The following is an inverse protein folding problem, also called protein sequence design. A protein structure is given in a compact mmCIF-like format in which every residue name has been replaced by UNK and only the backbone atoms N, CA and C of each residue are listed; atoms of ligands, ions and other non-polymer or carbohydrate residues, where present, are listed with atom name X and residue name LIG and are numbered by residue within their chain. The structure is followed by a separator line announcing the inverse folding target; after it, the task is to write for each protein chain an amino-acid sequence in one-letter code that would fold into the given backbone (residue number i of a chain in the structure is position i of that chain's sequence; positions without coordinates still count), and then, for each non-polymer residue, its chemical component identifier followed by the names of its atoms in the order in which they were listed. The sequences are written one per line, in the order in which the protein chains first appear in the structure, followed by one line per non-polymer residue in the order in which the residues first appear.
data_IF_245665354338
#
_entry.id   IF_245665354338
#
_cell.length_a   1.000
_cell.length_b   1.000
_cell.length_c   1.000
_cell.angle_alpha   90.00
_cell.angle_beta   90.00
_cell.angle_gamma   90.00
#
_symmetry.space_group_name_H-M   'P 1'
#
loop_
_entity.id
_entity.type
_entity.pdbx_description
1 polymer ?
#
# COMPACT_ATOMS: atom_id res chain seq x y z
N UNK A 1 -3.21 -24.51 -2.80
CA UNK A 1 -3.50 -23.87 -3.32
C UNK A 1 -3.09 -24.09 -5.09
N UNK A 2 -3.55 -23.63 -5.71
CA UNK A 2 -2.99 -23.20 -7.30
C UNK A 2 -1.82 -22.30 -7.82
N UNK A 3 -1.14 -22.56 -8.61
CA UNK A 3 -0.24 -21.93 -8.83
C UNK A 3 0.20 -21.76 -10.99
N UNK A 4 0.32 -20.82 -11.46
CA UNK A 4 0.31 -20.84 -12.63
C UNK A 4 1.48 -19.97 -13.14
N UNK A 5 1.94 -20.09 -14.29
CA UNK A 5 2.37 -18.97 -14.89
C UNK A 5 1.02 -18.04 -15.90
N UNK A 6 1.83 -16.90 -15.40
CA UNK A 6 0.71 -15.66 -16.07
C UNK A 6 0.44 -15.97 -17.04
N UNK A 7 0.70 -16.50 -18.50
CA UNK A 7 0.68 -17.23 -19.69
C UNK A 7 -0.71 -18.30 -19.73
N UNK A 8 -1.76 -17.46 -21.02
CA UNK A 8 -2.81 -18.04 -20.67
C UNK A 8 -3.53 -19.44 -20.83
N UNK A 9 -1.89 -20.49 -21.27
CA UNK A 9 -1.88 -21.88 -21.74
C UNK A 9 -1.35 -22.79 -20.77
N UNK A 10 -0.95 -22.12 -19.19
CA UNK A 10 0.41 -23.24 -18.91
C UNK A 10 -0.94 -23.77 -17.46
N UNK A 11 -0.17 -25.37 -17.27
CA UNK A 11 -0.96 -25.96 -16.42
C UNK A 11 -1.18 -24.93 -14.96
N UNK A 12 -1.96 -25.89 -14.12
CA UNK A 12 -2.23 -24.90 -12.84
C UNK A 12 -1.73 -26.28 -11.52
N UNK A 13 -0.09 -25.93 -11.40
CA UNK A 13 -0.25 -26.99 -10.30
C UNK A 13 -0.87 -26.88 -8.71
N UNK A 14 -0.98 -27.88 -8.54
CA UNK A 14 -1.78 -28.11 -6.86
C UNK A 14 -0.58 -27.92 -5.54
N UNK A 15 -0.38 -27.13 -5.37
CA UNK A 15 0.54 -27.17 -4.23
C UNK A 15 -0.10 -27.29 -2.43
N UNK A 16 0.12 -28.54 -1.96
CA UNK A 16 -0.77 -28.67 -0.51
C UNK A 16 0.11 -27.71 0.43
N UNK A 17 -0.51 -27.67 1.77
CA UNK A 17 0.18 -27.49 3.01
C UNK A 17 1.27 -27.69 3.36
N UNK A 18 2.44 -27.34 3.12
CA UNK A 18 3.55 -27.79 3.82
C UNK A 18 4.70 -28.31 2.58
N UNK A 19 3.75 -28.24 1.30
CA UNK A 19 4.56 -29.00 -0.05
C UNK A 19 5.06 -28.05 -0.55
N UNK A 20 6.60 -28.58 -1.39
CA UNK A 20 7.11 -27.80 -2.13
C UNK A 20 7.38 -28.37 -3.11
N UNK A 21 7.05 -27.64 -4.49
CA UNK A 21 7.15 -28.53 -6.06
C UNK A 21 7.88 -28.09 -6.72
N UNK A 22 8.58 -28.46 -7.38
CA UNK A 22 9.43 -28.04 -8.14
C UNK A 22 8.78 -27.53 -9.80
N UNK A 23 9.31 -26.07 -10.55
CA UNK A 23 8.36 -25.52 -11.34
C UNK A 23 9.44 -25.43 -11.93
N UNK A 24 9.49 -25.34 -13.82
CA UNK A 24 10.62 -24.97 -14.70
C UNK A 24 9.73 -24.12 -15.51
N UNK A 25 9.99 -22.58 -15.48
CA UNK A 25 9.32 -21.62 -16.04
C UNK A 25 10.15 -21.66 -17.42
N UNK A 26 8.27 -21.67 -18.42
CA UNK A 26 8.74 -21.67 -19.84
C UNK A 26 8.34 -20.36 -20.05
N UNK A 27 7.68 -19.51 -19.54
CA UNK A 27 7.57 -17.73 -20.21
C UNK A 27 8.62 -17.11 -19.70
N UNK A 28 8.97 -16.23 -20.57
CA UNK A 28 9.98 -15.17 -20.79
C UNK A 28 9.56 -14.13 -19.87
N UNK A 29 8.28 -13.79 -19.57
CA UNK A 29 8.08 -12.47 -18.09
C UNK A 29 8.17 -13.25 -16.73
N UNK A 30 8.23 -14.27 -16.88
CA UNK A 30 8.74 -14.86 -14.96
C UNK A 30 7.58 -14.19 -14.23
N UNK A 31 6.19 -14.28 -14.85
CA UNK A 31 5.26 -13.86 -13.86
C UNK A 31 4.37 -15.13 -13.00
N UNK A 32 3.75 -15.20 -11.98
CA UNK A 32 3.11 -15.92 -11.60
C UNK A 32 1.79 -15.72 -10.96
N UNK A 33 0.69 -16.37 -10.92
CA UNK A 33 -0.32 -15.91 -10.23
C UNK A 33 -1.16 -17.24 -9.44
N UNK A 34 -1.52 -16.77 -8.67
CA UNK A 34 -2.23 -18.16 -7.50
C UNK A 34 -3.89 -17.60 -7.45
N UNK A 35 -4.27 -19.08 -7.05
CA UNK A 35 -5.77 -19.28 -6.66
C UNK A 35 -6.00 -20.00 -5.41
N UNK A 36 -6.95 -19.67 -4.86
CA UNK A 36 -7.30 -21.06 -3.74
C UNK A 36 -8.12 -21.72 -4.48
N UNK A 37 -8.00 -23.44 -3.82
CA UNK A 37 -8.43 -24.39 -4.68
C UNK A 37 -9.89 -24.31 -4.73
N UNK A 38 -10.79 -23.62 -3.87
CA UNK A 38 -11.83 -23.36 -3.53
C UNK A 38 -12.79 -22.07 -4.18
N UNK A 39 -11.76 -21.64 -4.73
CA UNK A 39 -11.98 -20.17 -5.32
C UNK A 39 -11.64 -20.13 -7.15
N UNK A 40 -12.10 -19.16 -7.60
CA UNK A 40 -12.03 -18.49 -8.90
C UNK A 40 -11.62 -17.81 -9.36
N UNK A 41 -11.29 -16.71 -7.89
CA UNK A 41 -10.52 -15.69 -7.57
C UNK A 41 -9.19 -15.88 -7.86
N UNK A 42 -8.71 -15.30 -9.07
CA UNK A 42 -6.82 -15.17 -9.45
C UNK A 42 -6.23 -14.22 -8.60
N UNK A 43 -5.09 -14.20 -8.40
CA UNK A 43 -4.63 -12.86 -7.50
C UNK A 43 -3.82 -12.27 -8.85
N UNK A 44 -3.27 -11.13 -8.71
CA UNK A 44 -2.63 -10.59 -8.98
C UNK A 44 -1.26 -11.11 -9.27
N UNK A 45 -0.70 -10.61 -10.91
CA UNK A 45 0.74 -11.47 -11.03
C UNK A 45 1.35 -10.39 -10.29
N UNK A 46 2.50 -11.38 -9.98
CA UNK A 46 3.74 -11.06 -9.26
C UNK A 46 4.91 -11.25 -10.02
N UNK A 47 6.11 -10.62 -9.98
CA UNK A 47 7.58 -11.59 -10.42
C UNK A 47 8.07 -12.49 -10.09
N UNK A 48 8.98 -13.41 -9.92
CA UNK A 48 9.85 -13.88 -9.43
C UNK A 48 11.18 -14.11 -9.83
N UNK A 49 11.51 -12.59 -10.70
CA UNK A 49 12.72 -12.81 -11.05
C UNK A 49 13.66 -11.98 -10.01
N UNK A 50 13.23 -11.50 -9.14
CA UNK A 50 14.14 -10.67 -8.16
C UNK A 50 13.83 -11.30 -6.51
N UNK A 51 14.61 -11.23 -5.48
CA UNK A 51 14.46 -11.31 -4.27
C UNK A 51 13.51 -10.22 -4.00
N UNK A 52 12.35 -11.01 -3.61
CA UNK A 52 11.07 -9.42 -2.50
C UNK A 52 10.46 -10.48 -1.99
N UNK A 53 9.13 -9.05 -0.87
CA UNK A 53 8.48 -10.11 -0.39
C UNK A 53 6.81 -9.04 -1.24
N UNK A 54 5.39 -9.83 -1.34
CA UNK A 54 4.70 -8.93 -1.58
C UNK A 54 3.76 -9.66 -1.04
N UNK A 55 2.33 -8.74 -0.33
CA UNK A 55 1.17 -9.48 0.05
C UNK A 55 0.07 -8.98 -1.18
N UNK A 56 -0.52 -9.88 -1.35
CA UNK A 56 -1.81 -10.20 -2.59
C UNK A 56 -2.91 -10.17 -1.96
N UNK A 57 -3.50 -9.13 -2.60
CA UNK A 57 -4.72 -9.36 -1.89
C UNK A 57 -5.82 -10.52 -2.80
N UNK A 58 -6.36 -11.08 -1.69
CA UNK A 58 -7.37 -11.93 -2.00
C UNK A 58 -8.82 -11.94 -1.75
N UNK A 59 -9.73 -12.78 -2.66
CA UNK A 59 -11.10 -13.14 -2.44
C UNK A 59 -11.60 -12.87 -0.40
N UNK A 60 -12.60 -12.22 -0.75
CA UNK A 60 -13.50 -12.02 1.13
C UNK A 60 -12.53 -11.38 1.85
N UNK A 61 -11.95 -10.43 1.53
CA UNK A 61 -11.04 -9.50 1.76
C UNK A 61 -9.77 -10.25 2.87
N UNK A 62 -9.24 -11.32 2.16
CA UNK A 62 -7.78 -11.97 2.99
C UNK A 62 -6.62 -11.57 2.21
N UNK A 63 -5.88 -11.26 2.45
CA UNK A 63 -4.16 -11.57 1.85
C UNK A 63 -3.43 -12.90 1.76
N UNK A 64 -2.96 -12.58 1.08
CA UNK A 64 -1.66 -14.06 0.91
C UNK A 64 -0.44 -13.36 1.01
N UNK A 65 0.42 -13.98 1.62
CA UNK A 65 2.28 -13.49 1.73
C UNK A 65 2.50 -14.22 0.66
N UNK A 66 4.07 -13.64 0.07
CA UNK A 66 4.96 -14.17 -0.94
C UNK A 66 6.02 -13.53 -0.93
N UNK A 67 7.45 -14.63 -0.75
CA UNK A 67 8.30 -14.57 -1.01
C UNK A 67 9.04 -14.99 -1.97
N UNK A 68 9.94 -14.17 -2.42
CA UNK A 68 10.69 -14.94 -3.62
C UNK A 68 11.57 -15.00 -3.11
N UNK A 69 12.47 -16.06 -2.84
CA UNK A 69 14.29 -15.80 -2.27
C UNK A 69 15.21 -16.34 -3.73
N UNK A 70 16.36 -16.90 -3.08
CA UNK A 70 17.40 -17.40 -4.26
C UNK A 70 18.16 -16.84 -5.36
N UNK A 71 17.02 -15.72 -6.01
CA UNK A 71 17.45 -14.87 -7.08
C UNK A 71 18.89 -14.85 -7.10
N UNK A 72 19.81 -15.09 -8.17
CA UNK A 72 21.01 -14.59 -8.14
C UNK A 72 22.37 -15.41 -7.40
N UNK A 73 21.59 -16.31 -6.62
CA UNK A 73 22.42 -16.88 -5.53
C UNK A 73 22.87 -18.52 -6.52
N UNK A 74 23.78 -19.47 -5.49
CA UNK A 74 23.69 -20.60 -6.17
C UNK A 74 22.82 -21.39 -5.71
N UNK A 75 21.56 -21.02 -4.99
CA UNK A 75 20.60 -22.06 -4.54
C UNK A 75 19.21 -21.59 -5.50
N UNK A 76 18.69 -22.65 -5.53
CA UNK A 76 17.28 -22.32 -6.70
C UNK A 76 16.71 -21.50 -6.01
N UNK A 77 15.84 -20.97 -7.03
CA UNK A 77 14.55 -19.43 -6.53
C UNK A 77 13.64 -20.64 -5.64
N UNK A 78 13.31 -20.21 -5.06
CA UNK A 78 11.89 -20.49 -4.08
C UNK A 78 11.27 -19.52 -3.91
N UNK A 79 9.81 -19.83 -4.43
CA UNK A 79 8.68 -19.19 -4.07
C UNK A 79 7.84 -19.78 -2.77
N UNK A 80 7.67 -18.84 -1.74
CA UNK A 80 6.77 -19.16 -0.23
C UNK A 80 5.59 -18.59 -0.13
N UNK A 81 4.88 -19.39 -0.17
CA UNK A 81 3.16 -18.72 0.16
C UNK A 81 2.68 -18.78 1.68
N UNK A 82 2.44 -18.15 2.32
CA UNK A 82 2.19 -17.79 3.63
C UNK A 82 1.10 -17.19 3.89
N UNK A 83 0.33 -17.29 5.07
CA UNK A 83 -1.06 -16.60 5.46
C UNK A 83 -0.62 -15.58 5.89
N UNK A 84 -1.11 -14.28 5.32
CA UNK A 84 -0.89 -12.97 6.15
C UNK A 84 -0.34 -12.97 7.51
N UNK A 85 0.48 -12.18 8.15
CA UNK A 85 0.38 -11.82 9.31
C UNK A 85 0.11 -10.50 9.83
N UNK A 86 0.10 -9.99 10.87
CA UNK A 86 0.59 -8.38 11.15
C UNK A 86 1.89 -8.21 11.06
N UNK A 87 1.96 -7.29 10.31
CA UNK A 87 3.93 -7.17 9.72
C UNK A 87 3.82 -7.20 8.58
N UNK A 88 3.54 -8.04 7.62
CA UNK A 88 3.51 -8.45 6.42
C UNK A 88 3.46 -7.33 5.45
N UNK A 89 2.40 -6.81 5.71
CA UNK A 89 1.66 -5.22 4.81
C UNK A 89 3.31 -4.14 4.11
N UNK A 90 3.56 -3.82 3.65
CA UNK A 90 4.68 -3.21 3.45
C UNK A 90 4.81 -1.72 4.23
N UNK A 91 3.45 -1.20 4.48
CA UNK A 91 3.28 -0.40 5.32
C UNK A 91 1.81 0.42 5.80
N UNK A 92 1.61 0.77 6.89
CA UNK A 92 0.68 1.39 7.29
C UNK A 92 0.62 3.13 7.52
N UNK A 93 -0.02 3.83 6.27
CA UNK A 93 -0.05 5.06 5.77
C UNK A 93 -1.44 5.38 7.36
N UNK A 94 -0.83 6.83 7.83
CA UNK A 94 -1.74 7.10 8.97
C UNK A 94 -2.22 8.82 8.28
N UNK A 95 -3.03 9.32 8.29
CA UNK A 95 -3.03 10.81 8.12
C UNK A 95 -4.07 11.01 9.46
N UNK A 96 -2.93 11.89 10.11
CA UNK A 96 -2.95 12.38 10.93
C UNK A 96 -3.31 13.98 10.83
N UNK A 97 -3.30 14.72 9.71
CA UNK A 97 -3.76 15.75 9.28
C UNK A 97 -5.25 16.18 9.16
N UNK A 98 -5.58 17.33 8.94
CA UNK A 98 -7.55 17.71 8.75
C UNK A 98 -7.35 17.51 7.47
N UNK A 99 -6.62 17.39 6.47
CA UNK A 99 -7.15 17.22 5.41
C UNK A 99 -6.99 15.80 4.69
N UNK A 100 -7.82 15.51 3.34
CA UNK A 100 -7.39 13.93 2.68
C UNK A 100 -6.01 14.20 1.71
N UNK A 101 -5.26 13.02 1.91
CA UNK A 101 -4.70 12.74 1.04
C UNK A 101 -4.36 11.53 0.42
N UNK A 102 -3.97 11.68 -1.22
CA UNK A 102 -3.56 10.37 -1.55
C UNK A 102 -2.61 10.02 -1.95
N UNK A 103 -2.92 8.97 -2.49
CA UNK A 103 -1.43 7.94 -2.63
C UNK A 103 -1.90 6.74 -4.02
N UNK A 104 -0.75 6.67 -4.33
CA UNK A 104 -0.69 5.27 -5.45
C UNK A 104 0.84 5.23 -5.62
N UNK A 105 0.75 3.92 -6.36
CA UNK A 105 2.42 3.40 -6.39
C UNK A 105 2.20 4.32 -8.32
N UNK A 106 3.50 4.24 -8.29
CA UNK A 106 4.42 4.78 -9.43
C UNK A 106 3.95 4.30 -10.62
N UNK A 107 3.09 5.01 -11.75
CA UNK A 107 3.07 4.38 -12.91
C UNK A 107 1.88 3.43 -12.84
N UNK A 108 0.97 3.24 -11.78
CA UNK A 108 -0.42 2.78 -11.25
C UNK A 108 -1.48 3.60 -11.57
N UNK A 109 -2.09 3.04 -12.45
CA UNK A 109 -3.42 3.95 -12.45
C UNK A 109 -4.51 3.99 -11.31
N UNK A 110 -4.10 2.90 -10.10
CA UNK A 110 -5.03 3.21 -8.80
C UNK A 110 -4.79 4.39 -7.67
N UNK A 111 -5.41 4.96 -7.29
CA UNK A 111 -5.35 5.98 -6.56
C UNK A 111 -6.07 5.36 -5.09
N UNK A 112 -5.62 6.05 -3.96
CA UNK A 112 -6.35 5.59 -2.71
C UNK A 112 -5.91 6.79 -2.43
N UNK A 113 -7.46 7.24 -1.29
CA UNK A 113 -7.56 8.52 -0.78
C UNK A 113 -7.85 8.36 1.22
N UNK A 114 -6.77 8.93 1.56
CA UNK A 114 -7.03 8.18 2.76
C UNK A 114 -7.80 10.15 3.91
N UNK A 115 -8.62 9.60 4.15
CA UNK A 115 -9.84 10.78 4.71
C UNK A 115 -8.88 11.43 6.20
N UNK A 116 -9.36 12.27 6.45
CA UNK A 116 -8.42 13.05 7.60
C UNK A 116 -8.83 11.80 8.98
N UNK A 117 -7.58 11.73 10.12
CA UNK A 117 -7.63 11.16 11.05
C UNK A 117 -8.06 9.54 10.50
N UNK A 118 -7.20 8.93 9.46
CA UNK A 118 -7.83 7.63 9.10
C UNK A 118 -6.23 7.04 8.79
N UNK A 119 -6.26 5.74 8.81
CA UNK A 119 -5.36 4.64 8.81
C UNK A 119 -5.37 3.55 7.90
N UNK A 120 -4.71 3.22 7.20
CA UNK A 120 -5.07 1.97 6.57
C UNK A 120 -3.33 1.33 6.10
N UNK A 121 -3.72 -0.02 5.95
CA UNK A 121 -2.39 -0.64 5.37
C UNK A 121 -2.42 -0.68 3.91
N UNK A 122 -1.38 -0.60 3.56
CA UNK A 122 -1.24 -0.31 1.92
C UNK A 122 -0.51 -2.00 1.71
N UNK A 123 -1.06 -2.05 0.37
CA UNK A 123 -0.50 -3.05 -0.24
C UNK A 123 0.47 -2.57 -2.24
N UNK A 124 1.29 -3.12 -2.54
CA UNK A 124 1.60 -2.82 -3.56
C UNK A 124 -0.10 -2.54 -4.80
N UNK A 125 -0.04 -1.62 -5.64
CA UNK A 125 -1.31 -1.77 -6.05
C UNK A 125 -1.32 -2.49 -7.91
N UNK A 126 0.25 -2.79 -8.47
CA UNK A 126 0.27 -3.88 -9.17
C UNK A 126 2.14 -4.06 -8.66
N UNK A 127 1.75 -5.49 -8.28
CA UNK A 127 3.51 -6.16 -7.71
C UNK A 127 4.22 -6.33 -8.61
N UNK A 128 3.85 -5.81 -10.27
CA UNK A 128 4.87 -6.23 -11.31
C UNK A 128 5.42 -4.66 -11.37
N UNK A 129 5.20 -3.44 -11.13
CA UNK A 129 5.53 -1.97 -10.89
C UNK A 129 6.69 -1.72 -9.92
N UNK A 130 7.24 -0.87 -10.64
CA UNK A 130 8.10 0.20 -9.34
C UNK A 130 7.74 0.31 -8.23
N UNK A 131 8.05 -0.66 -7.05
CA UNK A 131 8.08 -0.14 -5.75
C UNK A 131 8.07 1.33 -4.97
N UNK A 132 7.59 2.44 -5.60
CA UNK A 132 7.85 3.63 -5.09
C UNK A 132 6.50 4.04 -4.95
N UNK A 133 5.71 4.40 -3.95
CA UNK A 133 4.86 5.05 -2.84
C UNK A 133 4.83 6.71 -3.44
N UNK A 134 3.78 7.37 -3.92
CA UNK A 134 3.72 8.48 -4.07
C UNK A 134 2.62 8.94 -3.77
N UNK A 135 2.33 10.56 -2.71
CA UNK A 135 1.44 11.00 -2.19
C UNK A 135 1.29 12.74 -2.36
N UNK A 136 -0.11 12.97 -2.26
CA UNK A 136 -0.16 14.84 -2.43
C UNK A 136 -1.50 14.46 -1.33
N UNK A 137 -2.02 16.19 -1.19
CA UNK A 137 -3.36 16.82 -0.80
C UNK A 137 -4.04 16.13 -2.34
N UNK A 138 -5.20 15.60 -1.54
CA UNK A 138 -6.36 15.11 -2.48
C UNK A 138 -7.13 16.36 -3.58
N UNK A 139 -7.16 16.16 -4.69
CA UNK A 139 -8.18 17.37 -5.45
C UNK A 139 -7.12 18.11 -5.71
N UNK A 140 -5.63 17.90 -6.11
CA UNK A 140 -4.64 18.16 -6.21
C UNK A 140 -4.00 18.22 -7.46
N UNK A 141 -3.43 19.08 -8.64
CA UNK A 141 -2.52 18.64 -10.18
C UNK A 141 -1.64 19.26 -9.66
N UNK A 142 -0.85 19.18 -8.84
CA UNK A 142 0.63 19.30 -8.68
C UNK A 142 1.44 18.19 -8.72
N UNK A 143 2.83 18.09 -8.62
CA UNK A 143 3.89 17.22 -8.87
C UNK A 143 3.55 16.31 -7.27
N UNK A 144 3.70 14.90 -7.63
CA UNK A 144 3.28 13.93 -6.23
C UNK A 144 4.96 14.36 -5.79
N UNK A 145 4.57 14.16 -4.21
CA UNK A 145 5.72 13.61 -3.42
C UNK A 145 5.90 12.10 -2.97
N UNK A 146 7.53 12.02 -3.46
CA UNK A 146 7.88 10.18 -2.72
C UNK A 146 7.60 9.84 -1.55
N UNK A 147 7.09 9.10 -1.49
CA UNK A 147 7.24 8.86 0.21
C UNK A 147 8.20 7.82 0.30
N UNK A 148 9.16 7.86 1.51
CA UNK A 148 10.42 7.36 2.33
C UNK A 148 9.36 6.01 3.35
N UNK A 149 9.19 4.99 2.24
CA UNK A 149 9.15 4.00 3.45
C UNK A 149 9.72 3.10 3.74
N UNK A 150 11.23 2.85 3.71
CA UNK A 150 12.35 1.73 3.64
C UNK A 150 12.80 2.12 4.69
N UNK A 151 13.01 3.32 5.64
CA UNK A 151 13.89 4.17 6.65
C UNK A 151 12.97 4.63 7.73
N UNK A 152 13.65 4.50 9.01
CA UNK A 152 13.15 5.56 10.13
C UNK A 152 13.43 6.51 9.76
N UNK A 153 13.10 7.54 9.11
CA UNK A 153 13.39 9.17 8.88
C UNK A 153 11.59 9.86 8.43
N UNK A 154 12.08 11.18 9.01
CA UNK A 154 10.92 12.36 9.02
C UNK A 154 11.42 13.49 7.82
N UNK A 155 10.42 13.90 7.82
CA UNK A 155 10.73 15.17 6.63
C UNK A 155 8.99 16.11 6.72
N UNK A 156 9.13 17.24 5.73
CA UNK A 156 8.08 18.00 6.15
C UNK A 156 7.72 18.30 4.78
N UNK A 157 6.68 18.43 3.35
CA UNK A 157 6.62 18.87 2.55
C UNK A 157 5.68 20.25 2.49
N UNK A 158 6.01 21.49 1.92
CA UNK A 158 5.31 22.41 2.23
C UNK A 158 4.42 22.64 0.73
N UNK A 159 3.02 22.41 0.53
CA UNK A 159 2.23 22.19 -0.62
C UNK A 159 1.93 23.63 -0.47
N UNK A 160 2.36 24.52 -2.10
CA UNK A 160 1.35 25.83 -1.53
C UNK A 160 0.16 26.13 -2.42
N UNK A 161 -0.62 26.30 -1.51
CA UNK A 161 -2.03 26.81 -1.92
C UNK A 161 -2.70 27.73 -3.62
N UNK A 162 -2.49 27.57 -4.46
CA UNK A 162 -3.03 28.04 -5.35
C UNK A 162 -4.87 28.68 -5.51
N UNK A 163 -5.11 29.68 -4.99
CA UNK A 163 -6.40 30.00 -5.46
C UNK A 163 -7.29 29.89 -6.71
N UNK A 164 -7.58 28.82 -7.37
CA UNK A 164 -8.29 28.95 -8.31
C UNK A 164 -9.37 30.23 -8.61
N UNK A 165 -9.01 30.81 -8.16
CA UNK A 165 -10.39 32.29 -8.07
C UNK A 165 -9.99 33.26 -7.42
N UNK A 166 -9.16 34.22 -7.93
CA UNK A 166 -8.74 35.69 -7.58
C UNK A 166 -7.94 36.35 -9.00
N UNK A 167 -9.10 36.93 -10.08
CA UNK A 167 -8.37 38.55 -10.23
C UNK A 167 -8.69 39.58 -9.10
N UNK A 168 -7.85 40.15 -8.53
CA UNK A 168 -7.40 41.29 -7.51
C UNK A 168 -6.58 40.34 -6.51
N UNK A 169 -5.83 41.70 -6.48
CA UNK A 169 -4.79 42.08 -5.13
C UNK A 169 -4.94 41.89 -3.60
N UNK A 170 -4.15 40.92 -3.32
CA UNK A 170 -3.75 40.95 -2.06
C UNK A 170 -2.34 39.25 -2.11
N UNK A 171 -1.27 40.33 -1.90
CA UNK A 171 0.54 39.44 -2.18
C UNK A 171 0.46 38.80 -0.89
N UNK A 172 -0.56 38.90 0.22
CA UNK A 172 -0.21 38.79 1.44
C UNK A 172 -0.91 37.44 2.21
N UNK A 173 -1.44 36.37 1.37
CA UNK A 173 -2.44 35.31 1.92
C UNK A 173 -1.98 34.11 1.01
N UNK A 174 -0.55 33.89 1.09
CA UNK A 174 -0.26 32.52 0.72
C UNK A 174 -0.18 31.12 1.81
N UNK A 175 -1.65 30.94 1.96
CA UNK A 175 -1.62 29.78 2.60
C UNK A 175 -0.98 28.57 2.19
N UNK A 176 0.72 28.38 2.82
CA UNK A 176 1.49 26.82 2.30
C UNK A 176 0.56 26.16 3.27
N UNK A 177 0.82 24.83 3.30
CA UNK A 177 -0.06 24.02 4.07
C UNK A 177 1.48 23.31 4.43
N UNK A 178 2.06 23.21 5.44
CA UNK A 178 3.05 22.41 5.76
C UNK A 178 2.75 20.86 6.51
N UNK A 179 3.06 19.67 5.54
CA UNK A 179 2.79 18.85 6.19
C UNK A 179 4.15 17.90 6.63
N UNK A 180 4.18 17.59 7.80
CA UNK A 180 4.93 16.58 8.37
C UNK A 180 4.81 15.26 8.36
N UNK A 181 6.02 14.29 7.67
CA UNK A 181 6.13 12.96 7.61
C UNK A 181 7.01 12.37 8.55
N UNK A 182 6.67 11.40 8.98
CA UNK A 182 7.44 10.14 10.09
C UNK A 182 7.32 8.77 9.30
N UNK A 183 8.44 8.19 8.86
CA UNK A 183 8.68 6.90 8.67
C UNK A 183 9.12 6.37 10.50
N UNK A 184 8.42 5.01 10.67
CA UNK A 184 9.11 4.51 12.07
C UNK A 184 8.43 3.10 11.72
N UNK A 185 9.40 2.20 12.79
CA UNK A 185 8.61 0.62 13.16
C UNK A 185 7.68 0.44 14.19
N UNK A 186 6.49 0.43 14.02
CA UNK A 186 5.99 -0.17 15.29
C UNK A 186 5.51 -2.17 15.10
N UNK A 187 6.53 -2.66 16.35
CA UNK A 187 6.62 -3.67 16.51
C UNK A 187 7.10 -4.05 15.22
N UNK A 188 6.60 -5.30 14.14
CA UNK A 188 6.91 -5.79 12.97
C UNK A 188 6.46 -5.09 11.76
N UNK A 189 5.09 -3.89 12.24
CA UNK A 189 4.48 -2.59 11.06
C UNK A 189 5.50 -1.95 10.68
N UNK A 190 6.01 -1.15 9.78
CA UNK A 190 6.32 -0.25 9.36
C UNK A 190 4.74 0.51 9.14
N UNK A 191 5.67 1.67 9.92
CA UNK A 191 3.81 2.65 9.39
C UNK A 191 4.66 4.14 9.01
N UNK A 192 3.91 4.88 8.22
CA UNK A 192 3.81 6.08 7.69
C UNK A 192 3.30 7.23 8.12
N UNK A 193 3.30 7.87 9.10
CA UNK A 193 2.43 9.00 9.66
C UNK A 193 2.38 10.56 9.01
N UNK A 194 1.17 11.04 8.32
CA UNK A 194 1.76 12.34 8.13
C UNK A 194 0.70 12.95 9.46
N UNK A 195 1.65 14.32 9.30
CA UNK A 195 0.39 15.36 9.92
C UNK A 195 0.96 16.78 10.13
N UNK A 196 0.27 17.96 10.11
CA UNK A 196 0.44 19.50 10.74
C UNK A 196 1.12 19.69 11.70
N UNK A 197 0.90 18.70 12.36
CA UNK A 197 1.51 18.30 13.70
C UNK A 197 3.00 18.71 14.80
N UNK A 198 3.75 20.00 14.21
CA UNK A 198 5.30 19.90 14.53
C UNK A 198 5.36 19.35 15.67
N UNK A 199 5.12 19.64 16.91
CA UNK A 199 5.37 18.59 17.95
C UNK A 199 5.00 17.14 17.76
N UNK A 200 3.74 16.65 17.01
CA UNK A 200 3.79 15.10 16.92
C UNK A 200 4.48 14.46 15.67
N UNK A 201 5.11 15.57 15.44
CA UNK A 201 6.11 14.57 14.06
C UNK A 201 7.86 14.78 15.11
N UNK A 202 7.86 15.12 16.07
CA UNK A 202 8.71 15.21 16.90
C UNK A 202 8.86 13.72 17.92
N UNK A 203 7.49 13.45 18.06
CA UNK A 203 7.58 12.33 18.92
C UNK A 203 7.52 11.17 18.21
N UNK A 204 8.73 10.63 18.04
CA UNK A 204 9.05 9.50 17.31
C UNK A 204 8.42 8.67 18.03
N UNK A 205 7.75 7.75 16.89
CA UNK A 205 7.15 6.30 17.54
C UNK A 205 5.78 6.15 18.59
N UNK A 206 5.29 7.73 19.22
CA UNK A 206 4.37 7.25 19.55
C UNK A 206 3.07 8.43 19.13
N UNK A 207 2.57 8.64 18.49
CA UNK A 207 0.76 9.30 18.21
C UNK A 207 0.00 8.40 18.96
N UNK A 208 -0.99 9.05 19.28
CA UNK A 208 -2.49 8.36 19.82
C UNK A 208 -2.81 7.68 19.15
N UNK A 209 -3.16 6.39 19.61
CA UNK A 209 -4.33 5.61 18.80
C UNK A 209 -5.81 6.60 17.87
N UNK A 210 -5.72 6.60 16.61
CA UNK A 210 -6.24 7.09 15.78
C UNK A 210 -6.94 5.44 15.42
N UNK A 211 -8.09 5.42 14.98
CA UNK A 211 -9.07 4.77 14.82
C UNK A 211 -8.49 3.46 13.92
N UNK A 212 -8.15 2.33 14.10
CA UNK A 212 -7.40 1.26 13.34
C UNK A 212 -9.08 0.31 12.85
N UNK A 213 -8.67 0.94 11.56
CA UNK A 213 -9.85 -0.26 10.56
C UNK A 213 -9.13 -0.77 9.53
N UNK A 214 -9.08 -1.79 9.97
CA UNK A 214 -8.08 -3.18 8.93
C UNK A 214 -9.25 -3.27 7.53
N UNK A 215 -9.18 -2.98 6.61
CA UNK A 215 -10.24 -3.13 5.48
C UNK A 215 -8.93 -3.41 4.16
N UNK A 216 -8.66 -5.25 3.80
CA UNK A 216 -7.82 -5.42 2.76
C UNK A 216 -9.02 -5.54 1.94
N UNK A 217 -9.75 -4.21 1.03
CA UNK A 217 -10.58 -4.40 -0.47
C UNK A 217 -10.06 -5.51 -1.40
N UNK A 218 -10.32 -6.53 -1.49
CA UNK A 218 -10.31 -7.11 -2.86
C UNK A 218 -11.22 -6.96 -3.92
N UNK A 219 -11.06 -6.04 -4.86
CA UNK A 219 -11.82 -5.61 -6.01
C UNK A 219 -11.17 -6.13 -7.10
N UNK A 220 -11.51 -6.88 -7.76
CA UNK A 220 -11.39 -6.97 -9.39
C UNK A 220 -12.68 -5.83 -9.82
N UNK A 221 -12.00 -4.61 -9.93
CA UNK A 221 -12.14 -3.68 -11.40
C UNK A 221 -13.30 -2.43 -10.63
N UNK A 222 -13.85 -2.29 -9.29
CA UNK A 222 -14.55 -1.11 -8.86
C UNK A 222 -13.87 -0.34 -7.50
N UNK A 223 -13.38 1.04 -7.45
CA UNK A 223 -12.90 1.69 -6.21
C UNK A 223 -13.97 1.50 -5.15
N UNK A 224 -13.92 1.47 -4.09
CA UNK A 224 -14.56 2.03 -2.79
C UNK A 224 -13.67 2.55 -1.96
N UNK A 225 -14.72 4.35 -1.81
CA UNK A 225 -13.68 4.54 -0.85
C UNK A 225 -15.06 4.75 0.62
N UNK A 226 -13.88 4.61 1.85
CA UNK A 226 -14.78 4.06 2.90
C UNK A 226 -15.34 5.78 3.53
N UNK A 227 -16.51 6.55 3.75
CA UNK A 227 -16.65 7.61 4.67
C UNK A 227 -16.92 6.64 5.83
N UNK A 228 -16.56 7.17 7.30
CA UNK A 228 -16.73 7.46 8.17
C UNK A 228 -16.77 8.69 9.23
N UNK A 229 -18.27 9.05 8.39
CA UNK A 229 -18.62 10.63 9.51
C UNK A 229 -18.98 9.85 11.02
N UNK A 230 -17.97 10.34 12.16
CA UNK A 230 -18.70 9.67 13.36
C UNK A 230 -19.80 11.23 14.11
N UNK A 231 -21.02 10.81 13.61
CA UNK A 231 -22.07 11.84 13.88
C UNK A 231 -22.38 11.18 15.23
N UNK A 232 -22.26 11.93 15.97
CA UNK A 232 -23.12 11.82 17.27
C UNK A 232 -23.96 11.03 17.56
N UNK A 233 -24.32 9.94 17.85
CA UNK A 233 -25.66 9.43 18.64
C UNK A 233 -25.73 9.37 19.99
N UNK A 234 -26.43 10.61 20.57
CA UNK A 234 -27.05 10.50 21.67
C UNK A 234 -27.52 9.34 22.08
N UNK A 235 -27.65 9.08 23.34
CA UNK A 235 -28.58 8.25 24.68
C UNK A 235 -29.88 8.55 24.60
N UNK A 236 -29.99 6.77 24.09
CA UNK A 236 -31.33 6.74 25.34
C UNK A 236 -31.44 5.08 25.56
#
# INVERSE_FOLDING_TARGET
MYMQESDKNGLWFDIGPNQCEAFWPTCEELFLVVRRRESQTISQRFHFNTNHTTVLRMEKGTALFVSVDGVGSDCPVVVTFSKYETGDAPIRLENGCDISLRFHQRNSSQVTVLAPQQSMLYTWDDPTLERELLWNIYGRKSKDFTAVINMDKRGSETVPLKSKDKKEKDENSRTDILIHWVCYKEKNQRVLLFTQSKPVANLFGKPKSCAHTEIIVSLESIGVSLNSLSGYIVNV
#
